data_IF_716393280695
#
_entry.id   IF_716393280695
#
_cell.length_a   1.000
_cell.length_b   1.000
_cell.length_c   1.000
_cell.angle_alpha   90.00
_cell.angle_beta   90.00
_cell.angle_gamma   90.00
#
_symmetry.space_group_name_H-M   'P 1'
#
loop_
_entity.id
_entity.type
_entity.pdbx_description
1 polymer ?
#
# COMPACT_ATOMS: atom_id res chain seq x y z
N UNK A 1 18.44 -21.46 -12.90
CA UNK A 1 17.20 -20.68 -13.26
C UNK A 1 17.47 -19.08 -12.96
N UNK A 2 17.13 -18.27 -14.27
CA UNK A 2 16.87 -16.90 -13.64
C UNK A 2 15.84 -16.56 -11.99
N UNK A 3 16.19 -15.93 -11.75
CA UNK A 3 15.06 -16.04 -10.19
C UNK A 3 14.85 -16.75 -9.42
N UNK A 4 15.89 -17.95 -9.57
CA UNK A 4 16.06 -18.80 -8.31
C UNK A 4 17.18 -18.55 -8.05
N UNK A 5 17.70 -18.36 -6.20
CA UNK A 5 18.90 -18.44 -5.74
C UNK A 5 19.20 -19.65 -4.85
N UNK A 6 20.41 -20.63 -4.86
CA UNK A 6 20.27 -21.69 -3.59
C UNK A 6 20.40 -20.80 -2.44
N UNK A 7 19.53 -21.48 -1.42
CA UNK A 7 19.80 -22.01 -0.12
C UNK A 7 20.27 -22.30 0.54
N UNK A 8 20.14 -23.80 -0.33
CA UNK A 8 20.96 -24.77 0.86
C UNK A 8 21.21 -25.92 0.19
N UNK A 9 22.18 -26.89 -0.20
CA UNK A 9 22.40 -27.84 -0.89
C UNK A 9 23.66 -27.67 -2.32
N UNK A 10 22.91 -28.19 -2.87
CA UNK A 10 23.81 -28.06 -4.37
C UNK A 10 22.76 -27.88 -5.81
N UNK A 11 22.94 -27.31 -6.97
CA UNK A 11 22.49 -27.74 -8.32
C UNK A 11 22.83 -28.67 -8.89
N UNK A 12 22.25 -29.76 -10.00
CA UNK A 12 22.22 -30.84 -10.00
C UNK A 12 23.90 -31.28 -10.69
N UNK A 13 24.30 -32.45 -10.80
CA UNK A 13 25.49 -32.86 -11.11
C UNK A 13 24.86 -33.38 -12.46
N UNK A 14 26.16 -33.62 -13.46
CA UNK A 14 26.02 -33.74 -14.63
C UNK A 14 25.49 -35.20 -14.65
N UNK A 15 26.12 -36.26 -14.22
CA UNK A 15 25.19 -37.95 -13.60
C UNK A 15 24.17 -37.97 -13.53
N UNK A 16 22.98 -36.98 -12.58
CA UNK A 16 21.90 -36.88 -12.44
C UNK A 16 21.48 -36.40 -13.83
N UNK A 17 22.29 -35.47 -14.63
CA UNK A 17 21.15 -34.75 -15.26
C UNK A 17 21.56 -35.72 -16.67
N UNK A 18 22.21 -36.31 -16.70
CA UNK A 18 22.16 -37.64 -17.87
C UNK A 18 21.49 -38.58 -17.42
N UNK A 19 20.97 -39.46 -16.12
CA UNK A 19 20.20 -40.22 -15.34
C UNK A 19 21.48 -41.37 -15.08
N UNK A 20 22.55 -40.98 -15.16
CA UNK A 20 23.34 -42.29 -14.99
C UNK A 20 23.35 -42.37 -13.30
N UNK A 21 22.89 -41.52 -12.33
CA UNK A 21 22.96 -41.36 -10.93
C UNK A 21 22.27 -42.74 -10.37
N UNK A 22 22.60 -42.99 -9.43
CA UNK A 22 21.50 -44.28 -8.51
C UNK A 22 20.30 -43.58 -7.97
N UNK A 23 20.31 -42.55 -7.45
CA UNK A 23 18.86 -42.19 -6.88
C UNK A 23 18.96 -40.50 -8.08
N UNK A 24 16.81 -40.68 -8.74
CA UNK A 24 16.66 -39.18 -8.85
C UNK A 24 17.02 -37.91 -7.53
N UNK A 25 17.21 -36.87 -8.69
CA UNK A 25 17.41 -35.33 -7.98
C UNK A 25 16.17 -34.68 -7.96
N UNK A 26 16.11 -34.22 -7.12
CA UNK A 26 14.96 -33.32 -6.79
C UNK A 26 15.28 -31.87 -5.78
N UNK A 27 15.39 -30.45 -6.38
CA UNK A 27 15.37 -29.18 -6.07
C UNK A 27 13.96 -28.34 -5.54
N UNK A 28 13.84 -28.36 -4.56
CA UNK A 28 12.83 -28.12 -3.72
C UNK A 28 13.15 -26.53 -3.22
N UNK A 29 11.72 -25.76 -3.45
CA UNK A 29 11.52 -24.80 -3.15
C UNK A 29 11.45 -23.82 -1.24
N UNK A 30 12.21 -23.50 -0.82
CA UNK A 30 12.68 -23.27 0.49
C UNK A 30 10.83 -23.21 1.28
N UNK A 31 10.38 -22.04 0.95
CA UNK A 31 9.05 -22.26 1.54
C UNK A 31 8.02 -23.25 1.81
N UNK A 32 8.09 -24.31 0.35
CA UNK A 32 7.38 -25.42 0.62
C UNK A 32 7.86 -26.50 2.07
N UNK A 33 9.08 -26.59 1.63
CA UNK A 33 10.50 -27.31 2.30
C UNK A 33 10.31 -27.12 3.61
N UNK A 34 10.20 -25.61 4.41
CA UNK A 34 10.06 -25.38 5.37
C UNK A 34 8.64 -25.66 6.21
N UNK A 35 7.82 -25.27 5.18
CA UNK A 35 6.70 -25.66 5.53
C UNK A 35 5.90 -27.36 5.66
N UNK A 36 6.90 -28.56 4.96
CA UNK A 36 6.89 -29.81 5.05
C UNK A 36 7.61 -30.65 5.96
N UNK A 37 8.17 -29.81 6.34
CA UNK A 37 9.69 -30.07 7.03
C UNK A 37 10.70 -30.68 6.40
N UNK A 38 11.23 -30.66 5.38
CA UNK A 38 11.97 -31.09 4.15
C UNK A 38 13.61 -30.57 4.16
N UNK A 39 14.62 -31.19 4.15
CA UNK A 39 15.58 -30.92 4.42
C UNK A 39 16.63 -31.87 3.34
N UNK A 40 17.79 -30.97 3.00
CA UNK A 40 18.41 -31.33 1.99
C UNK A 40 19.11 -32.97 2.53
N UNK A 41 19.08 -34.07 1.49
CA UNK A 41 18.83 -35.43 1.84
C UNK A 41 18.15 -36.33 1.83
N UNK A 42 16.57 -35.78 2.14
CA UNK A 42 15.51 -36.38 2.35
C UNK A 42 15.25 -36.62 1.30
N UNK A 43 14.18 -37.67 1.18
CA UNK A 43 13.69 -38.60 0.30
C UNK A 43 12.11 -38.25 -0.43
N UNK A 44 11.85 -37.65 -1.38
CA UNK A 44 10.18 -37.33 -1.38
C UNK A 44 9.96 -38.44 -2.60
N UNK A 45 8.66 -38.76 -2.67
CA UNK A 45 7.73 -39.30 -3.27
C UNK A 45 6.95 -38.65 -4.20
N UNK A 46 6.63 -38.79 -5.78
CA UNK A 46 5.65 -38.48 -6.71
C UNK A 46 4.95 -39.88 -6.99
N UNK A 47 3.67 -39.52 -7.16
CA UNK A 47 3.23 -40.24 -7.96
C UNK A 47 2.11 -39.79 -9.35
N UNK A 48 3.31 -40.22 -10.59
CA UNK A 48 3.11 -39.88 -11.87
C UNK A 48 2.35 -40.79 -12.77
N UNK A 49 0.92 -40.24 -13.42
CA UNK A 49 0.94 -41.23 -14.13
C UNK A 49 0.17 -42.65 -13.76
N UNK A 50 0.23 -42.63 -12.10
CA UNK A 50 -0.05 -43.84 -11.09
C UNK A 50 1.43 -44.59 -11.04
N UNK A 51 2.33 -44.48 -11.11
CA UNK A 51 3.51 -44.43 -10.93
C UNK A 51 4.25 -43.81 -9.31
N UNK A 52 5.04 -44.64 -8.82
CA UNK A 52 5.71 -43.84 -7.69
C UNK A 52 7.03 -43.12 -8.01
N UNK A 53 7.76 -42.49 -8.24
CA UNK A 53 8.84 -41.43 -8.73
C UNK A 53 9.45 -41.25 -6.74
N UNK A 54 10.22 -41.99 -6.65
CA UNK A 54 11.18 -41.39 -5.56
C UNK A 54 12.47 -40.70 -5.73
N UNK A 55 12.52 -39.40 -5.22
CA UNK A 55 13.79 -38.50 -5.74
C UNK A 55 14.40 -38.46 -4.36
N UNK A 56 15.30 -37.33 -4.37
CA UNK A 56 16.93 -37.28 -3.12
C UNK A 56 16.49 -35.54 -3.69
N UNK A 57 16.27 -34.92 -2.39
CA UNK A 57 16.10 -33.46 -2.45
C UNK A 57 18.42 -33.43 -2.14
N UNK A 58 18.49 -33.15 -3.50
CA UNK A 58 19.67 -32.38 -3.63
C UNK A 58 20.10 -30.88 -3.35
N UNK A 59 19.18 -29.95 -3.16
CA UNK A 59 19.12 -28.51 -3.32
C UNK A 59 17.89 -27.94 -2.54
N UNK A 60 17.92 -26.92 -2.16
CA UNK A 60 16.39 -26.07 -1.74
C UNK A 60 16.82 -24.21 -2.25
N UNK A 61 16.15 -23.94 -2.88
CA UNK A 61 16.00 -22.72 -3.38
C UNK A 61 14.62 -21.76 -2.76
N UNK A 62 15.49 -20.68 -2.97
CA UNK A 62 14.58 -19.42 -2.77
C UNK A 62 14.06 -18.76 -4.27
N UNK A 63 12.78 -18.90 -4.19
CA UNK A 63 12.12 -18.53 -5.45
C UNK A 63 11.40 -16.90 -5.33
N UNK A 64 11.91 -15.83 -6.51
CA UNK A 64 11.18 -15.16 -6.30
C UNK A 64 10.20 -14.65 -6.83
N UNK A 65 8.89 -15.50 -6.72
CA UNK A 65 7.29 -15.09 -6.72
C UNK A 65 6.63 -13.95 -7.57
N UNK A 66 7.49 -12.72 -7.06
CA UNK A 66 6.58 -11.23 -7.45
C UNK A 66 7.72 -11.05 -8.88
N UNK A 67 8.43 -11.51 -9.72
CA UNK A 67 8.58 -11.77 -11.07
C UNK A 67 7.62 -11.92 -12.02
N UNK A 68 6.50 -13.13 -11.85
CA UNK A 68 5.26 -13.42 -12.45
C UNK A 68 5.63 -14.32 -13.36
N UNK A 69 7.03 -15.12 -13.48
CA UNK A 69 7.45 -15.58 -14.42
C UNK A 69 6.84 -16.86 -13.96
N UNK A 70 7.11 -18.19 -14.70
CA UNK A 70 6.74 -19.43 -14.61
C UNK A 70 7.92 -20.01 -13.69
N UNK A 71 7.60 -20.04 -12.01
CA UNK A 71 8.28 -21.24 -11.15
C UNK A 71 7.66 -22.06 -10.62
N UNK A 72 8.33 -23.29 -10.70
CA UNK A 72 7.82 -24.77 -9.89
C UNK A 72 8.25 -24.88 -8.12
N UNK A 73 7.45 -25.73 -7.53
CA UNK A 73 7.73 -25.81 -6.35
C UNK A 73 9.09 -26.66 -6.13
N UNK A 74 8.78 -27.95 -6.78
CA UNK A 74 9.91 -28.66 -6.87
C UNK A 74 10.42 -29.18 -8.61
N UNK A 75 12.25 -28.90 -8.46
CA UNK A 75 12.74 -29.16 -10.48
C UNK A 75 13.16 -30.08 -10.33
N UNK A 76 13.58 -31.17 -10.78
CA UNK A 76 14.43 -32.35 -11.64
C UNK A 76 14.98 -32.47 -13.28
N UNK A 77 15.54 -32.74 -13.21
CA UNK A 77 16.59 -32.85 -13.95
C UNK A 77 15.29 -33.76 -15.50
N UNK A 78 14.94 -33.50 -16.59
CA UNK A 78 14.15 -33.47 -17.72
C UNK A 78 14.20 -35.55 -18.03
N UNK A 79 15.17 -35.75 -17.96
CA UNK A 79 15.64 -37.26 -17.90
C UNK A 79 14.32 -38.44 -17.30
N UNK A 80 14.37 -37.70 -15.70
CA UNK A 80 13.52 -38.63 -14.62
C UNK A 80 12.33 -37.98 -15.41
N UNK A 81 11.42 -37.29 -16.14
CA UNK A 81 9.96 -37.29 -16.52
C UNK A 81 10.25 -37.82 -17.65
N UNK A 82 11.20 -37.80 -18.80
CA UNK A 82 11.08 -37.93 -20.36
C UNK A 82 9.83 -39.61 -20.50
N UNK A 83 9.43 -40.33 -19.67
CA UNK A 83 8.38 -41.42 -19.81
C UNK A 83 7.18 -40.98 -20.03
N UNK A 84 6.78 -39.73 -19.09
CA UNK A 84 5.70 -39.35 -18.73
C UNK A 84 5.14 -38.10 -19.87
N UNK A 85 3.43 -37.84 -19.89
CA UNK A 85 2.91 -37.00 -20.44
C UNK A 85 3.25 -35.43 -19.79
N UNK A 86 4.01 -34.76 -20.67
CA UNK A 86 4.64 -33.11 -20.32
C UNK A 86 3.25 -31.76 -20.67
N UNK A 87 3.27 -31.06 -19.60
CA UNK A 87 2.17 -29.98 -20.73
C UNK A 87 3.36 -29.00 -20.45
N UNK A 88 3.56 -27.98 -21.56
CA UNK A 88 4.44 -26.83 -21.53
C UNK A 88 3.87 -25.72 -20.99
N UNK A 89 4.44 -24.56 -20.37
CA UNK A 89 4.36 -23.69 -19.62
C UNK A 89 5.17 -22.47 -20.09
N UNK A 90 4.79 -21.18 -20.38
CA UNK A 90 5.87 -20.41 -20.74
C UNK A 90 4.86 -18.82 -20.27
N UNK A 91 5.51 -17.88 -20.28
CA UNK A 91 5.07 -16.68 -19.69
C UNK A 91 5.76 -15.39 -20.43
N UNK A 92 4.81 -14.26 -21.25
CA UNK A 92 6.18 -13.32 -22.08
C UNK A 92 4.86 -12.37 -21.55
N UNK A 93 5.76 -10.92 -21.79
CA UNK A 93 4.98 -9.95 -21.71
C UNK A 93 4.24 -9.75 -23.08
N UNK A 94 2.63 -9.51 -23.57
CA UNK A 94 2.13 -8.91 -24.42
C UNK A 94 1.78 -7.14 -24.15
N UNK A 95 1.94 -6.04 -24.66
CA UNK A 95 1.58 -5.19 -24.97
C UNK A 95 0.08 -4.95 -25.25
N UNK A 96 -0.95 -4.13 -24.47
CA UNK A 96 -2.05 -4.09 -24.49
C UNK A 96 -3.10 -3.47 -26.00
N UNK A 97 -2.06 -3.27 -26.67
CA UNK A 97 -2.23 -2.56 -28.20
C UNK A 97 -2.37 -4.08 -28.98
N UNK A 98 -1.44 -5.34 -28.66
CA UNK A 98 -1.55 -6.46 -29.22
C UNK A 98 -2.16 -7.48 -28.78
N UNK A 99 -3.20 -6.99 -27.98
CA UNK A 99 -4.57 -8.17 -27.26
C UNK A 99 -4.95 -9.13 -28.40
N UNK A 100 -5.43 -8.34 -29.54
CA UNK A 100 -5.55 -9.82 -30.64
C UNK A 100 -4.45 -10.85 -30.83
N UNK A 101 -3.72 -10.94 -30.71
CA UNK A 101 -2.85 -11.81 -30.49
C UNK A 101 -3.08 -12.94 -30.54
N UNK A 102 -3.45 -12.81 -29.06
CA UNK A 102 -4.14 -13.84 -28.25
C UNK A 102 -5.62 -14.54 -28.68
N UNK A 103 -6.46 -13.61 -29.37
CA UNK A 103 -7.71 -14.11 -29.85
C UNK A 103 -6.99 -15.24 -31.56
N UNK A 104 -6.04 -14.84 -31.86
CA UNK A 104 -5.57 -15.85 -33.06
C UNK A 104 -4.87 -17.43 -32.59
N UNK A 105 -4.06 -16.94 -31.75
CA UNK A 105 -3.15 -17.86 -31.05
C UNK A 105 -4.38 -19.03 -30.45
N UNK A 106 -5.33 -18.61 -29.79
CA UNK A 106 -6.74 -19.66 -29.34
C UNK A 106 -7.15 -20.38 -30.18
N UNK A 107 -7.43 -19.74 -31.55
CA UNK A 107 -8.34 -20.25 -32.61
C UNK A 107 -7.46 -21.15 -33.57
N UNK A 108 -6.07 -20.81 -33.60
CA UNK A 108 -5.13 -21.57 -34.58
C UNK A 108 -4.28 -23.05 -33.85
N UNK A 109 -4.55 -22.85 -31.75
CA UNK A 109 -3.90 -23.59 -30.90
C UNK A 109 -5.50 -23.81 -30.15
N UNK A 110 -6.14 -24.95 -30.70
CA UNK A 110 -7.29 -24.77 -29.38
C UNK A 110 -6.71 -25.95 -28.29
N UNK A 111 -5.41 -26.14 -28.13
CA UNK A 111 -5.22 -27.12 -26.88
C UNK A 111 -4.27 -25.95 -26.21
N UNK A 112 -3.82 -24.54 -26.78
CA UNK A 112 -3.35 -23.50 -25.88
C UNK A 112 -4.14 -22.83 -24.91
N UNK A 113 -3.73 -23.31 -23.38
CA UNK A 113 -4.56 -22.15 -22.48
C UNK A 113 -3.98 -21.18 -22.02
N UNK A 114 -4.44 -20.19 -22.38
CA UNK A 114 -3.69 -18.88 -22.09
C UNK A 114 -4.28 -17.92 -20.75
N UNK A 115 -3.78 -17.53 -19.92
CA UNK A 115 -4.13 -17.13 -18.62
C UNK A 115 -4.10 -15.84 -18.52
N UNK A 116 -4.73 -14.93 -18.36
CA UNK A 116 -4.31 -13.51 -18.81
C UNK A 116 -4.67 -13.14 -17.23
N UNK A 117 -2.99 -12.44 -17.11
CA UNK A 117 -2.68 -12.11 -15.60
C UNK A 117 -3.04 -10.47 -15.45
N UNK A 118 -3.01 -10.09 -16.04
CA UNK A 118 -3.36 -8.93 -16.01
C UNK A 118 -5.03 -8.38 -15.82
N UNK A 119 -5.52 -9.24 -16.53
CA UNK A 119 -7.03 -9.46 -16.14
C UNK A 119 -7.49 -9.46 -14.72
N UNK A 120 -6.65 -9.90 -13.95
CA UNK A 120 -6.48 -10.52 -12.58
C UNK A 120 -5.89 -9.95 -11.96
N UNK A 121 -4.67 -9.39 -12.04
CA UNK A 121 -4.06 -7.75 -11.62
C UNK A 121 -5.52 -6.45 -11.50
N UNK A 122 -5.84 -6.24 -12.66
CA UNK A 122 -6.95 -4.83 -12.93
C UNK A 122 -7.80 -5.72 -11.56
N UNK A 123 -8.79 -6.45 -11.39
CA UNK A 123 -9.41 -6.98 -10.70
C UNK A 123 -9.10 -7.33 -9.03
N UNK A 124 -7.82 -7.33 -8.86
CA UNK A 124 -7.20 -7.27 -7.48
C UNK A 124 -6.97 -5.77 -7.09
N UNK A 125 -6.45 -4.85 -7.86
CA UNK A 125 -6.61 -2.97 -8.22
C UNK A 125 -8.28 -2.63 -7.75
N UNK A 126 -8.91 -3.14 -8.79
CA UNK A 126 -10.70 -2.52 -8.37
C UNK A 126 -10.79 -3.12 -6.98
N UNK A 127 -10.60 -3.98 -6.20
CA UNK A 127 -11.00 -4.40 -4.91
C UNK A 127 -10.06 -3.19 -4.10
N UNK A 128 -8.69 -3.19 -4.51
CA UNK A 128 -7.99 -2.14 -3.36
C UNK A 128 -8.83 -0.68 -3.59
N UNK A 129 -8.84 -0.07 -4.81
CA UNK A 129 -9.57 0.83 -5.07
C UNK A 129 -10.99 1.18 -4.47
N UNK A 130 -11.74 -0.02 -4.49
CA UNK A 130 -12.51 0.18 -3.52
C UNK A 130 -12.91 -0.05 -1.84
N UNK A 131 -11.39 -0.58 -1.68
CA UNK A 131 -11.54 -0.41 -0.50
C UNK A 131 -10.96 1.12 -0.03
N UNK A 132 -10.13 1.72 -0.46
CA UNK A 132 -9.32 2.74 -0.38
C UNK A 132 -10.71 3.92 -0.33
N UNK A 133 -11.54 4.09 -0.97
CA UNK A 133 -13.17 4.66 -1.44
C UNK A 133 -13.59 4.48 0.31
N UNK A 134 -13.70 3.28 0.41
CA UNK A 134 -14.62 3.11 2.02
C UNK A 134 -13.99 4.00 3.00
N UNK A 135 -12.73 4.06 3.23
CA UNK A 135 -11.90 4.46 4.00
C UNK A 135 -11.77 6.14 3.84
N UNK A 136 -11.58 6.47 2.72
CA UNK A 136 -11.75 7.92 2.12
C UNK A 136 -12.81 8.39 2.92
N UNK A 137 -14.28 7.77 2.59
CA UNK A 137 -15.50 8.11 2.78
C UNK A 137 -15.50 8.26 4.36
N UNK A 138 -15.19 7.28 5.07
CA UNK A 138 -14.29 7.29 7.13
C UNK A 138 -13.98 8.58 7.62
N UNK A 139 -13.09 8.90 6.84
CA UNK A 139 -11.95 9.73 6.64
C UNK A 139 -12.75 11.21 6.58
N UNK A 140 -13.62 11.51 5.45
CA UNK A 140 -14.62 12.70 5.52
C UNK A 140 -15.25 12.59 6.40
N UNK A 141 -16.15 11.67 7.09
CA UNK A 141 -16.86 11.95 8.20
C UNK A 141 -16.11 12.57 9.62
N UNK A 142 -14.79 11.56 9.55
CA UNK A 142 -13.91 12.22 10.97
C UNK A 142 -13.46 13.79 10.80
N UNK A 143 -13.14 13.88 9.34
CA UNK A 143 -12.35 15.34 8.93
C UNK A 143 -13.77 15.98 9.62
N UNK A 144 -15.11 16.26 9.07
CA UNK A 144 -15.77 17.03 9.39
C UNK A 144 -16.57 16.69 10.69
N UNK A 145 -16.43 15.91 11.21
CA UNK A 145 -16.58 15.75 13.13
C UNK A 145 -15.07 16.19 13.90
N UNK A 146 -14.25 16.51 13.66
CA UNK A 146 -12.80 17.37 13.73
C UNK A 146 -12.96 19.37 13.32
N UNK A 147 -13.68 19.20 12.30
CA UNK A 147 -14.22 20.88 11.89
C UNK A 147 -15.45 20.97 13.07
N UNK A 148 -16.53 20.54 13.02
CA UNK A 148 -17.53 20.84 14.20
C UNK A 148 -16.85 21.12 15.56
N UNK A 149 -15.87 19.93 16.15
CA UNK A 149 -15.14 20.43 17.70
C UNK A 149 -14.01 21.43 17.11
N UNK A 150 -13.53 21.74 16.44
CA UNK A 150 -13.13 22.95 16.18
C UNK A 150 -13.66 24.36 16.39
N UNK A 151 -14.98 24.51 15.85
CA UNK A 151 -16.15 25.33 15.86
C UNK A 151 -16.20 25.22 17.36
N UNK A 152 -16.72 24.05 17.91
CA UNK A 152 -17.25 24.62 19.34
C UNK A 152 -16.29 24.90 20.19
N UNK A 153 -14.82 24.32 19.99
CA UNK A 153 -13.93 24.64 20.67
C UNK A 153 -13.94 26.38 20.86
N UNK A 154 -13.82 27.24 19.15
CA UNK A 154 -13.26 28.60 19.03
C UNK A 154 -14.78 29.33 19.70
N UNK A 155 -15.98 28.82 19.66
CA UNK A 155 -17.18 29.26 20.40
C UNK A 155 -17.03 29.35 21.77
N UNK A 156 -16.69 28.45 22.48
CA UNK A 156 -16.27 28.19 23.57
C UNK A 156 -14.60 29.37 24.20
N UNK A 157 -14.45 29.28 23.42
CA UNK A 157 -13.10 30.20 23.58
C UNK A 157 -13.72 32.07 23.09
N UNK A 158 -14.82 32.01 22.90
CA UNK A 158 -15.28 33.45 21.95
C UNK A 158 -15.01 34.73 22.72
N UNK A 159 -15.73 34.62 24.02
CA UNK A 159 -15.77 35.49 25.33
C UNK A 159 -14.69 35.73 26.15
N UNK A 160 -13.44 35.11 26.26
CA UNK A 160 -11.57 35.28 26.33
C UNK A 160 -11.16 36.02 25.55
N UNK A 161 -11.32 35.74 24.16
CA UNK A 161 -10.69 36.45 22.68
C UNK A 161 -11.42 37.44 22.72
N UNK A 162 -12.91 37.97 23.19
CA UNK A 162 -13.41 39.28 22.87
C UNK A 162 -13.05 40.30 23.51
N UNK A 163 -12.22 39.89 24.91
CA UNK A 163 -12.15 40.98 26.28
C UNK A 163 -10.61 40.75 25.53
N UNK A 164 -9.29 39.39 25.01
CA UNK A 164 -8.15 40.06 24.61
C UNK A 164 -8.34 41.52 23.63
N UNK A 165 -8.82 41.17 22.35
CA UNK A 165 -8.90 41.92 21.24
C UNK A 165 -9.38 43.09 21.62
N UNK A 166 -10.76 43.20 22.36
CA UNK A 166 -11.23 44.60 23.18
C UNK A 166 -9.99 45.48 23.55
N UNK A 167 -8.96 44.75 24.65
CA UNK A 167 -7.91 45.49 25.14
C UNK A 167 -6.81 45.62 24.22
N UNK A 168 -6.85 45.21 23.33
CA UNK A 168 -5.72 45.46 22.14
C UNK A 168 -5.95 46.66 21.62
N UNK A 169 -7.08 46.83 21.39
CA UNK A 169 -8.04 47.89 20.62
C UNK A 169 -7.58 49.52 21.22
N UNK A 170 -7.94 49.25 22.56
CA UNK A 170 -8.07 50.08 23.75
C UNK A 170 -6.51 50.81 23.66
N UNK A 171 -5.18 49.16 23.13
CA UNK A 171 -3.89 50.17 22.95
C UNK A 171 -3.91 50.67 21.61
N UNK A 172 -5.02 50.64 21.04
CA UNK A 172 -4.35 51.13 19.77
C UNK A 172 -4.08 50.41 18.24
N UNK A 173 -4.46 48.82 18.65
CA UNK A 173 -4.45 48.08 17.34
C UNK A 173 -5.82 48.23 16.39
N UNK A 174 -5.06 48.82 15.15
CA UNK A 174 -6.13 48.56 14.02
C UNK A 174 -6.83 47.07 13.89
N UNK A 175 -8.11 47.20 13.39
CA UNK A 175 -9.09 46.24 12.94
C UNK A 175 -8.41 45.38 12.15
N UNK A 176 -7.50 45.85 11.19
CA UNK A 176 -6.88 44.87 9.97
C UNK A 176 -5.97 43.97 10.95
N UNK A 177 -4.99 44.71 11.33
CA UNK A 177 -3.82 43.57 12.47
C UNK A 177 -4.16 42.84 13.29
N UNK A 178 -5.55 42.72 14.33
CA UNK A 178 -6.42 41.97 14.49
C UNK A 178 -6.55 40.69 13.73
N UNK A 179 -6.74 41.21 11.95
CA UNK A 179 -7.62 40.22 11.61
C UNK A 179 -6.50 39.42 11.07
N UNK A 180 -5.81 40.32 10.48
CA UNK A 180 -3.90 39.40 10.31
C UNK A 180 -3.00 38.56 11.43
N UNK A 181 -3.43 39.02 12.31
CA UNK A 181 -3.03 38.36 14.03
C UNK A 181 -3.73 36.94 14.03
N UNK A 182 -4.98 36.90 13.75
CA UNK A 182 -5.61 35.64 14.17
C UNK A 182 -5.35 35.05 13.17
N UNK A 183 -5.34 35.27 11.23
CA UNK A 183 -5.13 34.49 10.09
C UNK A 183 -4.08 33.96 10.81
N UNK A 184 -3.00 34.38 11.01
CA UNK A 184 -1.43 34.19 11.36
C UNK A 184 -1.84 32.75 12.07
N UNK A 185 -2.51 33.17 13.28
CA UNK A 185 -2.80 31.95 14.33
C UNK A 185 -2.83 30.59 13.54
N UNK A 186 -4.57 30.94 12.96
CA UNK A 186 -5.14 29.68 12.72
C UNK A 186 -3.84 29.01 11.65
N UNK A 187 -3.45 29.64 10.65
CA UNK A 187 -2.36 28.84 10.12
C UNK A 187 -1.16 28.76 9.86
N UNK A 188 -0.67 28.65 11.50
CA UNK A 188 0.50 28.20 12.46
C UNK A 188 -0.27 26.89 12.72
N UNK A 189 -1.52 26.81 13.84
CA UNK A 189 -2.17 25.82 14.29
C UNK A 189 -2.08 24.81 13.13
N UNK A 190 -2.57 24.99 11.95
CA UNK A 190 -3.07 24.30 11.27
C UNK A 190 -2.18 23.69 10.89
N UNK A 191 -0.87 24.58 10.10
CA UNK A 191 0.55 24.48 9.31
C UNK A 191 0.98 22.89 10.19
N UNK A 192 1.40 23.19 11.89
CA UNK A 192 1.54 22.09 12.72
C UNK A 192 0.75 20.88 12.48
N UNK A 193 -0.45 20.77 12.86
CA UNK A 193 -1.05 20.05 12.42
C UNK A 193 -0.85 18.88 11.78
N UNK A 194 -1.18 19.98 10.13
CA UNK A 194 -0.47 19.28 8.86
C UNK A 194 0.72 18.61 8.63
N UNK A 195 1.83 19.02 9.71
CA UNK A 195 3.34 18.58 9.27
C UNK A 195 2.97 17.18 10.70
N UNK A 196 2.03 17.32 11.18
CA UNK A 196 1.95 16.40 12.34
C UNK A 196 1.37 15.15 11.91
N UNK A 197 -0.02 15.52 10.81
CA UNK A 197 -0.38 14.38 9.95
C UNK A 197 0.33 13.90 8.91
N UNK A 198 1.26 15.09 8.25
CA UNK A 198 2.62 14.26 7.72
C UNK A 198 3.62 13.18 7.85
N UNK A 199 3.74 13.47 9.13
CA UNK A 199 4.98 13.00 10.00
C UNK A 199 3.99 11.61 10.27
N UNK A 200 2.78 11.18 11.03
CA UNK A 200 2.47 10.30 11.07
C UNK A 200 1.73 9.10 10.31
N UNK A 201 1.71 9.93 9.38
CA UNK A 201 1.01 9.28 7.76
C UNK A 201 2.29 8.43 7.26
N UNK A 202 3.36 9.17 7.24
CA UNK A 202 5.11 8.94 6.52
C UNK A 202 5.04 7.62 7.22
N UNK A 203 5.17 8.10 8.84
CA UNK A 203 5.60 6.78 9.90
C UNK A 203 4.69 5.72 9.53
N UNK A 204 3.66 5.82 9.88
CA UNK A 204 2.89 4.50 9.69
C UNK A 204 2.63 3.65 8.15
N UNK A 205 2.75 4.57 7.32
CA UNK A 205 3.06 4.11 5.53
C UNK A 205 4.39 3.43 5.79
N UNK A 206 5.47 3.97 6.29
CA UNK A 206 6.51 3.21 6.09
C UNK A 206 6.77 1.56 6.97
N UNK A 207 5.90 1.92 8.09
CA UNK A 207 5.92 0.84 8.59
C UNK A 207 5.09 -0.72 8.53
N UNK A 208 3.79 0.29 7.96
CA UNK A 208 3.12 -1.33 7.05
C UNK A 208 3.58 -1.47 5.81
N UNK A 209 4.35 -1.13 4.81
CA UNK A 209 5.54 -1.33 4.04
C UNK A 209 6.49 -2.32 4.65
N UNK A 210 7.33 -1.87 5.37
CA UNK A 210 8.33 -2.84 6.10
C UNK A 210 7.61 -4.30 6.54
N UNK A 211 7.26 -3.97 7.57
CA UNK A 211 6.63 -5.09 8.42
C UNK A 211 5.72 -5.91 7.66
N UNK A 212 4.36 -5.36 6.98
CA UNK A 212 3.32 -5.81 6.42
C UNK A 212 2.95 -6.41 5.28
N UNK A 213 3.88 -5.83 4.57
CA UNK A 213 4.13 -5.67 2.95
C UNK A 213 5.29 -6.29 2.33
N UNK A 214 6.38 -5.79 2.84
CA UNK A 214 7.48 -6.37 2.86
C UNK A 214 8.45 -5.55 1.37
N UNK A 215 8.31 -4.17 1.04
CA UNK A 215 7.70 -3.35 -0.18
C UNK A 215 8.84 -2.16 0.30
N UNK A 216 9.38 -1.64 -0.85
CA UNK A 216 10.06 -0.10 -0.56
C UNK A 216 9.15 0.73 -0.83
N UNK A 217 8.28 1.46 0.19
CA UNK A 217 7.85 2.83 -0.63
C UNK A 217 8.30 3.55 -0.79
N UNK A 218 8.77 4.73 -1.40
CA UNK A 218 9.33 5.52 -2.21
C UNK A 218 8.61 6.55 -1.38
N UNK A 219 8.96 7.59 -0.37
CA UNK A 219 8.75 8.93 0.14
C UNK A 219 8.65 9.75 -0.89
N UNK A 220 7.41 10.20 -1.30
CA UNK A 220 7.13 11.63 -1.55
C UNK A 220 7.29 12.92 -0.94
N UNK A 221 8.40 13.40 -0.57
CA UNK A 221 8.78 14.49 0.19
C UNK A 221 7.69 15.30 -0.19
N UNK A 222 7.12 15.95 -1.67
CA UNK A 222 6.21 16.83 -1.58
C UNK A 222 4.82 16.62 -1.08
N UNK A 223 4.69 15.54 -0.61
CA UNK A 223 3.40 15.43 0.61
C UNK A 223 3.44 15.72 1.79
N UNK A 224 4.40 16.22 2.69
CA UNK A 224 5.06 16.86 3.36
C UNK A 224 4.48 18.46 3.61
N UNK A 225 5.02 19.63 2.62
CA UNK A 225 4.47 20.75 2.32
C UNK A 225 3.03 20.99 1.98
N UNK A 226 2.68 19.63 1.28
CA UNK A 226 1.00 19.98 0.83
C UNK A 226 0.14 19.45 1.86
N UNK A 227 0.55 18.54 2.92
CA UNK A 227 -0.15 18.60 4.19
C UNK A 227 -0.20 19.71 5.08
N UNK A 228 1.03 20.60 4.71
CA UNK A 228 1.09 21.88 5.71
C UNK A 228 0.32 22.64 5.35
N UNK A 229 0.42 22.93 4.03
CA UNK A 229 -0.37 24.13 3.28
C UNK A 229 -1.85 23.34 3.39
N UNK A 230 -2.41 22.31 3.17
CA UNK A 230 -3.64 21.84 3.36
C UNK A 230 -4.33 21.93 4.92
N UNK A 231 -3.45 21.92 5.88
CA UNK A 231 -3.99 21.49 7.43
C UNK A 231 -4.08 23.41 7.65
N UNK A 232 -3.21 23.91 6.88
CA UNK A 232 -3.08 25.80 7.81
C UNK A 232 -4.50 26.05 6.84
N UNK A 233 -4.85 25.96 5.39
CA UNK A 233 -5.87 26.27 4.65
C UNK A 233 -7.22 25.92 5.56
N UNK A 234 -7.51 24.75 5.75
CA UNK A 234 -8.62 24.06 6.68
C UNK A 234 -8.88 24.74 7.77
N UNK A 235 -7.48 24.62 8.75
CA UNK A 235 -8.32 25.38 10.19
C UNK A 235 -8.01 26.82 10.42
N UNK A 236 -7.32 27.52 8.99
CA UNK A 236 -7.46 29.19 8.62
C UNK A 236 -9.13 29.53 8.17
N UNK A 237 -9.70 28.49 7.06
CA UNK A 237 -11.04 28.31 6.82
C UNK A 237 -11.92 28.18 7.82
N UNK A 238 -11.95 27.25 8.54
CA UNK A 238 -12.69 27.04 9.59
C UNK A 238 -12.83 28.30 10.95
N UNK A 239 -11.94 28.28 11.21
CA UNK A 239 -11.56 29.51 12.11
C UNK A 239 -12.01 31.07 11.56
N UNK A 240 -11.98 30.85 10.35
CA UNK A 240 -12.14 32.45 9.77
C UNK A 240 -13.99 32.44 9.69
N UNK A 241 -14.26 31.01 9.08
CA UNK A 241 -15.64 30.62 9.55
C UNK A 241 -16.41 31.01 10.86
N UNK A 242 -15.78 30.70 11.79
CA UNK A 242 -16.07 30.65 12.78
C UNK A 242 -16.64 32.45 13.38
N UNK A 243 -15.52 33.07 13.30
CA UNK A 243 -15.19 34.31 13.96
C UNK A 243 -16.12 35.07 13.49
N UNK A 244 -16.39 35.14 12.02
CA UNK A 244 -17.38 35.90 11.25
C UNK A 244 -18.40 35.94 11.70
N UNK A 245 -18.88 34.31 11.99
CA UNK A 245 -20.70 34.14 12.51
C UNK A 245 -20.10 35.16 13.85
N UNK A 246 -19.14 34.83 14.89
CA UNK A 246 -19.62 35.61 16.34
C UNK A 246 -19.22 36.87 16.49
N UNK A 247 -18.98 37.67 15.13
CA UNK A 247 -18.76 39.07 14.81
C UNK A 247 -20.26 40.02 14.30
N UNK A 248 -20.66 38.93 13.68
CA UNK A 248 -22.28 39.45 12.94
C UNK A 248 -23.31 39.50 14.10
N UNK A 249 -23.04 38.62 14.94
CA UNK A 249 -24.16 38.68 15.74
C UNK A 249 -23.96 39.20 17.22
N UNK A 250 -22.70 40.14 17.46
CA UNK A 250 -22.75 40.88 18.69
C UNK A 250 -22.86 42.30 18.63
N UNK A 251 -23.52 42.62 17.86
CA UNK A 251 -24.04 44.11 17.99
C UNK A 251 -25.22 44.67 18.76
N UNK A 252 -26.08 43.94 18.86
CA UNK A 252 -27.69 44.53 19.14
C UNK A 252 -27.76 43.69 20.32
N UNK A 253 -27.02 42.62 21.06
CA UNK A 253 -27.22 42.30 22.53
C UNK A 253 -26.72 42.76 23.49
N UNK A 254 -25.00 43.42 22.81
CA UNK A 254 -24.24 44.31 24.00
C UNK A 254 -24.85 45.86 24.12
N UNK A 255 -26.15 46.42 23.57
CA UNK A 255 -26.70 47.57 23.98
C UNK A 255 -27.54 47.21 24.68
N UNK A 256 -28.37 46.45 24.71
CA UNK A 256 -29.74 45.73 25.48
C UNK A 256 -28.79 45.31 27.08
N UNK A 257 -27.90 44.89 27.10
CA UNK A 257 -27.44 44.58 28.78
C UNK A 257 -26.93 45.69 29.45
N UNK A 258 -26.42 46.44 28.55
CA UNK A 258 -26.43 48.37 29.47
C UNK A 258 -27.52 48.88 29.68
N UNK A 259 -28.90 48.66 29.68
CA UNK A 259 -29.88 49.05 30.04
C UNK A 259 -31.05 48.32 31.31
N UNK A 260 -30.04 47.65 32.14
CA UNK A 260 -30.89 46.87 33.00
C UNK A 260 -30.00 46.83 34.50
#
# INVERSE_FOLDING_TARGET
PEGNSLGAGRWFVPDELSGKAADAAASVEEGLARTLGLAVGDRIEFVIAGERIGMKIVGLRKVNWDTMRVNFFVLTPPVVLAGYPASWITSFHLPAEKADLINRLVRDFPNLTVIDVAAILRQLQSIMEQVARAVQFIFLFTLAAGIIVLYAALASAAEERRYELAVMRALGARREQLRRALLAEFAAIGGFAGLIAALGAIAVGQFLAHQVFRFEVAINVWLVPLAIGGGALLVTAAGWFAAARLLQNAPLDALRAGSS
#
